data_IF_389250019712
#
_entry.id   IF_389250019712
#
_cell.length_a   1.000
_cell.length_b   1.000
_cell.length_c   1.000
_cell.angle_alpha   90.00
_cell.angle_beta   90.00
_cell.angle_gamma   90.00
#
_symmetry.space_group_name_H-M   'P 1'
#
loop_
_entity.id
_entity.type
_entity.pdbx_description
1 polymer ?
#
# COMPACT_ATOMS: atom_id res chain seq x y z
N UNK A 1 -33.22 -10.40 -11.48
CA UNK A 1 -32.53 -8.78 -12.11
C UNK A 1 -32.53 -7.93 -10.91
N UNK A 2 -33.34 -7.92 -10.57
CA UNK A 2 -33.58 -6.80 -9.44
C UNK A 2 -32.78 -6.64 -8.34
N UNK A 3 -32.30 -8.12 -7.78
CA UNK A 3 -31.17 -8.38 -6.87
C UNK A 3 -29.96 -7.66 -7.08
N UNK A 4 -29.84 -7.25 -7.98
CA UNK A 4 -28.41 -6.68 -8.81
C UNK A 4 -28.25 -5.47 -8.38
N UNK A 5 -29.57 -4.83 -8.64
CA UNK A 5 -29.54 -3.45 -7.84
C UNK A 5 -29.52 -2.81 -6.64
N UNK A 6 -30.10 -4.00 -5.94
CA UNK A 6 -30.35 -3.85 -4.18
C UNK A 6 -28.69 -4.22 -3.64
N UNK A 7 -27.51 -4.63 -4.26
CA UNK A 7 -26.20 -4.46 -3.94
C UNK A 7 -25.36 -3.43 -3.61
N UNK A 8 -25.17 -3.10 -2.20
CA UNK A 8 -24.80 -1.81 -2.20
C UNK A 8 -23.19 -1.68 -2.15
N UNK A 9 -22.52 -0.65 -2.75
CA UNK A 9 -20.81 -0.38 -3.40
C UNK A 9 -20.51 0.57 -2.14
N UNK A 10 -19.65 0.18 -1.49
CA UNK A 10 -18.93 0.46 -0.58
C UNK A 10 -17.29 0.99 -1.51
N UNK A 11 -17.48 2.39 -1.13
CA UNK A 11 -15.75 3.31 -1.42
C UNK A 11 -15.63 4.06 -0.30
N UNK A 12 -14.22 3.60 -0.13
CA UNK A 12 -13.22 4.68 0.84
C UNK A 12 -11.96 4.99 0.60
N UNK A 13 -11.23 5.69 1.21
CA UNK A 13 -9.77 6.11 0.40
C UNK A 13 -8.99 6.76 1.66
N UNK A 14 -7.41 6.58 1.49
CA UNK A 14 -6.71 7.28 2.74
C UNK A 14 -5.69 7.70 1.95
N UNK A 15 -5.20 8.72 2.45
CA UNK A 15 -3.89 9.54 1.74
C UNK A 15 -2.86 9.46 2.95
N UNK A 16 -1.39 9.32 2.84
CA UNK A 16 -0.64 10.00 3.34
C UNK A 16 0.87 10.59 2.65
N UNK A 17 1.70 10.99 3.35
CA UNK A 17 2.52 12.18 2.74
C UNK A 17 3.42 12.01 3.33
N UNK A 18 4.84 11.84 3.59
CA UNK A 18 6.23 11.33 3.82
C UNK A 18 7.06 12.63 3.54
N UNK A 19 8.31 12.97 4.85
CA UNK A 19 9.22 13.82 4.33
C UNK A 19 10.15 13.32 5.05
N UNK A 20 10.97 12.70 4.45
CA UNK A 20 12.41 12.44 5.11
C UNK A 20 13.71 13.23 4.51
N UNK A 21 14.15 13.83 6.31
CA UNK A 21 15.30 14.81 5.92
C UNK A 21 16.61 13.51 5.45
N UNK A 22 17.90 13.86 4.52
CA UNK A 22 18.62 13.25 4.85
C UNK A 22 19.58 13.87 4.88
N UNK A 23 20.28 13.16 5.61
CA UNK A 23 22.27 14.09 6.57
C UNK A 23 23.28 13.95 5.27
N UNK A 24 23.08 12.78 4.89
CA UNK A 24 24.72 12.66 4.04
C UNK A 24 24.28 12.29 2.61
N UNK A 25 25.15 11.78 1.97
CA UNK A 25 24.74 11.67 0.55
C UNK A 25 23.38 11.82 -0.14
N UNK A 26 22.92 12.76 0.06
CA UNK A 26 21.71 13.06 -0.85
C UNK A 26 21.83 13.32 -2.57
N UNK A 27 23.21 12.99 -2.68
CA UNK A 27 23.40 13.23 -3.73
C UNK A 27 23.12 12.01 -4.91
N UNK A 28 23.56 10.46 -4.02
CA UNK A 28 23.15 9.26 -4.06
C UNK A 28 21.60 8.64 -4.18
N UNK A 29 20.98 9.82 -3.21
CA UNK A 29 19.38 9.20 -3.56
C UNK A 29 18.76 9.13 -4.85
N UNK A 30 18.55 9.24 -6.25
CA UNK A 30 18.25 9.02 -7.60
C UNK A 30 18.46 7.75 -7.54
N UNK A 31 19.91 7.20 -7.40
CA UNK A 31 20.46 6.27 -7.63
C UNK A 31 19.88 4.85 -6.57
N UNK A 32 19.83 5.25 -5.54
CA UNK A 32 19.40 4.10 -4.68
C UNK A 32 17.82 3.70 -5.58
N UNK A 33 17.26 4.73 -5.28
CA UNK A 33 15.58 4.46 -6.10
C UNK A 33 15.63 3.56 -7.03
N UNK A 34 16.56 3.29 -7.83
CA UNK A 34 16.80 2.17 -8.95
C UNK A 34 16.86 0.96 -8.08
N UNK A 35 17.24 1.26 -7.34
CA UNK A 35 17.45 -0.25 -6.30
C UNK A 35 15.92 -0.93 -6.02
N UNK A 36 15.10 -1.35 -6.89
CA UNK A 36 13.59 -1.46 -6.42
C UNK A 36 13.25 -2.69 -5.73
N UNK A 37 13.89 -3.77 -5.61
CA UNK A 37 13.75 -4.79 -5.04
C UNK A 37 13.87 -4.34 -3.21
N UNK A 38 15.40 -3.77 -3.11
CA UNK A 38 15.69 -3.07 -1.79
C UNK A 38 15.12 -2.01 -1.24
N UNK A 39 14.29 -0.99 -1.94
CA UNK A 39 13.17 -0.20 -2.01
C UNK A 39 11.91 -0.23 -1.17
N UNK A 40 11.53 -1.03 -2.01
CA UNK A 40 10.31 -2.00 -1.86
C UNK A 40 10.34 -2.66 -0.90
N UNK A 41 11.37 -3.33 0.02
CA UNK A 41 11.65 -4.20 0.88
C UNK A 41 11.57 -3.49 2.26
N UNK A 42 12.37 -2.43 2.30
CA UNK A 42 12.45 -1.70 3.38
C UNK A 42 10.88 -0.57 3.26
N UNK A 43 10.16 -0.28 2.62
CA UNK A 43 8.91 0.57 2.41
C UNK A 43 8.08 -0.70 3.10
N UNK A 44 8.01 -1.92 2.45
CA UNK A 44 6.47 -2.76 2.60
C UNK A 44 7.60 -3.82 3.61
N UNK A 45 6.72 -5.03 4.43
CA UNK A 45 7.06 -6.11 5.33
C UNK A 45 8.00 -7.22 4.23
N UNK A 46 9.03 -7.39 4.17
CA UNK A 46 9.68 -8.10 3.27
C UNK A 46 9.10 -9.75 3.70
N UNK A 47 8.80 -9.99 4.67
CA UNK A 47 8.60 -11.63 4.58
C UNK A 47 6.87 -11.14 3.91
N UNK A 48 6.61 -10.88 4.05
CA UNK A 48 5.05 -10.55 2.99
C UNK A 48 4.84 -10.42 1.81
N UNK A 49 6.74 -9.91 1.51
CA UNK A 49 6.34 -9.81 -0.36
C UNK A 49 7.46 -10.63 -0.60
N UNK A 50 6.88 -10.64 -2.06
CA UNK A 50 7.52 -11.90 -3.01
C UNK A 50 7.58 -11.71 -4.25
N UNK A 51 8.95 -11.56 -4.43
CA UNK A 51 9.08 -11.05 -5.91
C UNK A 51 8.33 -11.54 -6.98
N UNK A 52 8.24 -11.66 -8.44
CA UNK A 52 7.38 -11.97 -8.85
C UNK A 52 8.04 -11.91 -10.58
N UNK A 53 8.71 -10.90 -10.54
CA UNK A 53 9.80 -10.69 -11.79
C UNK A 53 10.27 -8.99 -12.00
N UNK A 54 11.31 -8.56 -12.80
CA UNK A 54 11.71 -7.36 -12.69
C UNK A 54 10.09 -6.35 -12.58
N UNK A 55 10.62 -5.73 -11.40
CA UNK A 55 9.46 -4.72 -11.25
C UNK A 55 7.90 -5.32 -10.57
N UNK A 56 7.95 -6.25 -10.13
CA UNK A 56 6.71 -6.77 -10.15
C UNK A 56 6.73 -7.76 -8.54
N UNK A 57 5.60 -8.02 -7.91
CA UNK A 57 5.81 -8.28 -6.44
C UNK A 57 4.50 -8.84 -6.04
N UNK A 58 4.20 -9.85 -5.22
CA UNK A 58 2.93 -9.82 -4.15
C UNK A 58 3.15 -9.21 -3.19
N UNK A 59 2.21 -9.26 -2.50
CA UNK A 59 2.59 -8.61 -1.27
C UNK A 59 0.98 -9.15 -0.44
N UNK A 60 1.38 -9.60 0.46
CA UNK A 60 0.09 -10.09 2.03
C UNK A 60 -0.10 -8.84 2.35
N UNK A 61 -1.15 -8.31 2.29
CA UNK A 61 -1.41 -6.88 3.46
C UNK A 61 -2.02 -7.43 4.75
N UNK A 62 -1.33 -7.08 5.80
CA UNK A 62 -1.67 -7.47 6.90
C UNK A 62 -3.29 -7.59 7.66
N UNK A 63 -3.67 -8.70 7.66
CA UNK A 63 -5.00 -9.04 7.81
C UNK A 63 -5.44 -8.13 8.87
N UNK A 64 -6.68 -8.07 9.00
CA UNK A 64 -7.42 -6.91 10.21
C UNK A 64 -8.79 -7.66 10.46
N UNK A 65 -9.50 -7.20 11.19
CA UNK A 65 -10.83 -7.59 11.48
C UNK A 65 -11.86 -6.44 11.04
N UNK A 66 -13.25 -6.75 10.41
CA UNK A 66 -14.35 -5.74 10.35
C UNK A 66 -15.12 -6.44 11.11
N UNK A 67 -15.24 -5.88 11.76
CA UNK A 67 -16.82 -6.53 12.75
C UNK A 67 -15.92 -7.83 13.00
N UNK A 68 -16.66 -9.15 12.45
CA UNK A 68 -16.49 -10.62 13.14
C UNK A 68 -15.41 -11.08 11.73
N UNK A 69 -15.73 -10.32 11.03
CA UNK A 69 -15.06 -10.91 9.29
C UNK A 69 -13.11 -10.93 9.57
N UNK A 70 -13.02 -12.16 9.37
CA UNK A 70 -11.03 -11.39 9.14
C UNK A 70 -10.90 -11.68 7.05
N UNK A 71 -10.36 -10.65 7.34
CA UNK A 71 -10.06 -10.18 6.00
C UNK A 71 -8.24 -10.01 5.73
N UNK A 72 -8.05 -10.60 4.69
CA UNK A 72 -6.82 -10.80 4.52
C UNK A 72 -6.20 -10.41 3.15
N UNK A 73 -6.11 -9.20 2.50
CA UNK A 73 -5.79 -8.98 1.12
C UNK A 73 -4.83 -9.23 0.71
N UNK A 74 -4.80 -9.36 -0.70
CA UNK A 74 -3.43 -9.71 -1.59
C UNK A 74 -3.41 -8.93 -2.24
N UNK A 75 -2.15 -8.14 -2.67
CA UNK A 75 -2.27 -7.73 -3.92
C UNK A 75 -0.83 -7.89 -4.41
N UNK A 76 -1.16 -7.36 -6.06
CA UNK A 76 0.18 -7.63 -6.93
C UNK A 76 0.69 -6.86 -7.05
N UNK A 77 1.80 -5.62 -6.83
CA UNK A 77 2.17 -4.55 -7.46
C UNK A 77 3.50 -4.24 -8.28
N UNK A 78 2.93 -3.92 -9.33
CA UNK A 78 4.20 -3.06 -10.10
C UNK A 78 5.03 -1.81 -9.70
N UNK A 79 6.47 -1.90 -9.98
CA UNK A 79 6.94 -0.54 -9.80
C UNK A 79 7.54 -0.07 -11.13
N UNK A 80 7.53 1.11 -11.32
CA UNK A 80 8.53 1.71 -11.89
C UNK A 80 9.31 3.05 -11.74
N UNK A 81 10.48 3.04 -12.41
CA UNK A 81 11.10 4.33 -11.94
C UNK A 81 10.78 5.47 -13.26
N UNK A 82 11.06 6.62 -12.98
CA UNK A 82 10.92 7.74 -13.62
C UNK A 82 12.41 8.61 -13.09
N UNK A 83 12.46 9.60 -13.72
CA UNK A 83 13.79 10.61 -13.24
C UNK A 83 13.69 11.25 -11.65
N UNK A 84 14.73 10.33 -10.94
CA UNK A 84 14.44 10.67 -9.41
C UNK A 84 13.44 10.16 -8.72
N UNK A 85 12.26 9.13 -9.43
CA UNK A 85 11.24 9.20 -8.43
C UNK A 85 11.02 7.22 -8.95
N UNK A 86 10.56 6.96 -7.81
CA UNK A 86 9.75 5.47 -7.98
C UNK A 86 8.45 5.85 -7.29
N UNK A 87 7.66 4.92 -8.25
CA UNK A 87 6.70 4.40 -8.06
C UNK A 87 6.24 3.22 -7.94
N UNK A 88 4.74 3.11 -6.85
CA UNK A 88 4.18 1.69 -6.97
C UNK A 88 2.84 1.88 -7.11
N UNK A 89 2.24 0.73 -7.97
CA UNK A 89 0.78 0.60 -8.04
C UNK A 89 0.63 -0.87 -8.00
N UNK A 90 -1.02 -0.66 -7.78
CA UNK A 90 -1.54 -2.18 -7.37
C UNK A 90 -2.23 -2.31 -8.64
N UNK A 91 -1.59 -3.73 -9.33
CA UNK A 91 -2.45 -4.54 -10.87
C UNK A 91 -3.37 -5.14 -10.52
N UNK A 92 -3.41 -5.82 -9.72
CA UNK A 92 -4.23 -7.18 -9.22
C UNK A 92 -4.62 -7.08 -7.34
N UNK A 93 -5.68 -7.05 -7.46
CA UNK A 93 -6.03 -7.48 -5.49
C UNK A 93 -7.11 -8.41 -5.78
N UNK A 94 -7.52 -9.00 -4.50
CA UNK A 94 -8.34 -10.07 -3.93
C UNK A 94 -8.33 -10.63 -1.93
N UNK A 95 -9.69 -11.11 -2.35
CA UNK A 95 -9.57 -10.90 -0.38
C UNK A 95 -9.44 -12.37 -0.39
N UNK A 96 -8.28 -13.17 0.35
CA UNK A 96 -7.76 -14.35 0.92
C UNK A 96 -9.14 -14.63 1.79
N UNK A 97 -10.07 -15.57 2.09
CA UNK A 97 -11.03 -16.01 2.60
C UNK A 97 -12.42 -16.94 1.92
N UNK A 98 -12.98 -17.67 2.48
CA UNK A 98 -14.20 -18.05 2.31
C UNK A 98 -15.05 -17.42 2.52
N UNK A 99 -16.25 -16.71 1.21
CA UNK A 99 -17.48 -16.91 1.43
C UNK A 99 -17.68 -15.14 2.28
N UNK A 100 -16.50 -14.07 1.12
CA UNK A 100 -16.65 -12.83 1.20
C UNK A 100 -17.48 -12.40 0.23
N UNK A 101 -16.59 -11.59 -0.83
CA UNK A 101 -17.23 -10.87 -1.71
C UNK A 101 -16.33 -11.13 -3.13
N UNK A 102 -16.68 -11.57 -4.26
CA UNK A 102 -16.02 -11.07 -6.02
C UNK A 102 -15.29 -9.80 -6.43
N UNK A 103 -15.55 -8.61 -5.51
CA UNK A 103 -15.83 -7.75 -6.81
C UNK A 103 -14.60 -6.79 -5.53
N UNK A 104 -14.44 -6.98 -4.68
CA UNK A 104 -12.97 -6.40 -3.90
C UNK A 104 -12.00 -5.84 -5.19
N UNK A 105 -11.71 -4.29 -4.67
CA UNK A 105 -10.90 -3.61 -5.58
C UNK A 105 -9.89 -2.64 -4.56
N UNK A 106 -8.91 -3.22 -4.77
CA UNK A 106 -7.80 -2.35 -3.80
C UNK A 106 -6.84 -1.48 -4.83
N UNK A 107 -6.69 -0.45 -4.88
CA UNK A 107 -6.22 0.92 -5.46
C UNK A 107 -4.66 1.03 -4.60
N UNK A 108 -3.91 1.62 -5.56
CA UNK A 108 -2.71 2.00 -4.61
C UNK A 108 -1.93 2.93 -5.52
N UNK A 109 -2.04 3.71 -5.59
CA UNK A 109 -0.60 4.92 -6.38
C UNK A 109 0.59 5.62 -5.31
N UNK A 110 1.77 4.97 -5.19
CA UNK A 110 2.33 5.70 -3.99
C UNK A 110 3.97 6.04 -5.07
N UNK A 111 3.95 7.65 -5.03
CA UNK A 111 5.54 7.84 -5.27
C UNK A 111 6.28 8.39 -3.90
N UNK A 112 7.64 7.91 -4.16
CA UNK A 112 8.77 8.48 -4.04
C UNK A 112 9.92 9.22 -4.30
N UNK A 113 9.96 10.85 -4.44
CA UNK A 113 10.84 11.35 -5.15
C UNK A 113 12.47 11.84 -4.36
N UNK A 114 13.58 11.81 -4.87
CA UNK A 114 14.57 12.18 -4.29
C UNK A 114 14.45 13.67 -4.64
N UNK A 115 15.12 14.29 -3.25
CA UNK A 115 15.06 16.01 -3.62
C UNK A 115 16.51 16.26 -2.97
N UNK A 116 16.52 17.45 -2.95
CA UNK A 116 17.52 18.18 -2.63
C UNK A 116 18.27 17.75 -1.14
N UNK A 117 17.12 17.90 0.18
CA UNK A 117 17.69 17.68 1.36
C UNK A 117 16.93 16.09 1.78
N UNK A 118 16.11 15.24 1.05
CA UNK A 118 16.04 14.09 1.18
C UNK A 118 14.68 13.17 0.00
N UNK A 119 13.77 13.05 0.75
CA UNK A 119 12.68 12.40 -0.07
C UNK A 119 11.63 13.15 0.46
N UNK A 120 10.93 13.22 -0.97
CA UNK A 120 9.51 13.31 -0.55
C UNK A 120 8.38 12.15 -1.34
N UNK A 121 7.60 12.30 -0.09
CA UNK A 121 6.34 10.73 -1.19
C UNK A 121 5.28 10.94 -0.71
N UNK A 122 4.28 10.13 -1.30
CA UNK A 122 2.75 10.78 -1.31
C UNK A 122 2.03 8.93 -1.27
N UNK A 123 1.28 8.56 -0.76
CA UNK A 123 0.17 7.27 -1.21
C UNK A 123 -1.08 7.61 -1.21
N UNK A 124 -1.80 7.20 -1.68
CA UNK A 124 -3.40 7.16 -1.76
C UNK A 124 -3.97 5.69 -2.18
N UNK A 125 -4.42 4.97 -1.03
CA UNK A 125 -4.69 3.88 -0.73
C UNK A 125 -6.72 3.56 -1.34
N UNK A 126 -7.27 2.81 -2.09
CA UNK A 126 -8.71 3.13 -2.28
C UNK A 126 -9.46 1.46 -2.19
N UNK A 127 -10.56 1.36 -1.68
CA UNK A 127 -11.01 0.27 -1.73
C UNK A 127 -12.36 0.49 -2.62
N UNK A 128 -12.92 -0.27 -3.20
CA UNK A 128 -14.36 -0.37 -3.52
C UNK A 128 -14.83 -2.14 -3.62
N UNK A 129 -15.70 -2.17 -3.02
CA UNK A 129 -16.61 -3.35 -3.02
C UNK A 129 -17.86 -3.57 -2.69
N UNK A 130 -18.62 -4.15 -2.30
CA UNK A 130 -20.19 -4.57 -2.56
C UNK A 130 -20.01 -5.12 -0.77
N UNK A 131 -20.99 -4.52 -0.03
CA UNK A 131 -21.47 -4.54 1.00
C UNK A 131 -20.98 -6.16 1.23
N UNK A 132 -20.52 -6.69 2.06
CA UNK A 132 -20.51 -7.99 2.06
C UNK A 132 -21.95 -8.45 2.88
N UNK A 133 -22.69 -9.72 3.06
CA UNK A 133 -23.95 -10.10 3.20
C UNK A 133 -24.31 -10.52 4.81
N UNK A 134 -22.69 -10.77 5.47
CA UNK A 134 -22.80 -10.85 6.65
C UNK A 134 -23.06 -9.34 7.64
N UNK A 135 -22.69 -8.62 6.85
CA UNK A 135 -23.09 -7.12 7.10
C UNK A 135 -23.80 -6.21 7.03
N UNK A 136 -24.66 -7.10 6.10
CA UNK A 136 -26.17 -6.23 5.47
C UNK A 136 -26.81 -5.35 6.28
N UNK A 137 -26.93 -5.48 7.87
CA UNK A 137 -27.47 -5.05 8.71
C UNK A 137 -26.81 -3.73 9.32
N UNK A 138 -25.64 -3.57 8.96
CA UNK A 138 -24.86 -2.41 9.61
C UNK A 138 -24.96 -1.06 8.27
N UNK A 139 -25.28 0.37 8.55
CA UNK A 139 -25.23 1.25 7.62
C UNK A 139 -24.17 1.17 6.60
N UNK A 140 -24.20 1.58 5.37
CA UNK A 140 -22.95 1.75 4.44
C UNK A 140 -22.20 2.54 5.30
N UNK A 141 -22.63 3.87 5.33
CA UNK A 141 -21.90 4.90 5.65
C UNK A 141 -20.83 4.28 7.08
N UNK A 142 -21.67 3.83 7.98
CA UNK A 142 -20.72 3.12 8.97
C UNK A 142 -19.26 2.14 8.49
N UNK A 143 -19.48 1.08 7.92
CA UNK A 143 -18.63 0.32 7.15
C UNK A 143 -17.53 1.18 6.09
N UNK A 144 -18.53 2.33 5.84
CA UNK A 144 -17.14 3.21 4.84
C UNK A 144 -16.19 4.10 5.83
N UNK A 145 -16.73 4.53 6.90
CA UNK A 145 -15.87 5.08 8.24
C UNK A 145 -14.73 3.95 8.66
N UNK A 146 -15.34 2.67 9.25
CA UNK A 146 -14.58 1.95 9.47
C UNK A 146 -13.61 1.60 8.42
N UNK A 147 -13.64 1.63 7.20
CA UNK A 147 -12.92 0.97 5.98
C UNK A 147 -11.60 1.96 6.02
N UNK A 148 -12.12 3.34 6.01
CA UNK A 148 -11.47 4.57 5.75
C UNK A 148 -10.30 4.34 7.18
N UNK A 149 -10.73 4.46 8.01
CA UNK A 149 -9.37 4.31 9.68
C UNK A 149 -9.19 3.05 9.41
N UNK A 150 -9.48 1.88 8.57
CA UNK A 150 -8.53 0.82 8.41
C UNK A 150 -7.09 1.24 7.61
N UNK A 151 -7.55 1.45 6.55
CA UNK A 151 -7.17 2.36 4.98
C UNK A 151 -5.90 3.59 5.66
N UNK A 152 -6.25 4.32 6.60
CA UNK A 152 -5.55 5.48 7.13
C UNK A 152 -4.40 4.68 8.06
N UNK A 153 -4.77 3.44 8.77
CA UNK A 153 -4.21 2.89 9.82
C UNK A 153 -3.13 2.05 9.06
N UNK A 154 -3.20 1.05 8.49
CA UNK A 154 -2.25 0.66 7.20
C UNK A 154 -1.32 1.60 6.10
N UNK A 155 -1.74 2.77 6.23
CA UNK A 155 -0.62 3.44 5.56
C UNK A 155 0.17 4.12 6.91
N UNK A 156 -0.58 4.73 8.13
CA UNK A 156 -0.04 5.26 8.83
C UNK A 156 1.30 3.70 9.51
N UNK A 157 0.95 2.80 9.42
CA UNK A 157 1.73 2.06 9.73
C UNK A 157 3.22 1.85 8.40
N UNK A 158 2.73 1.83 7.22
CA UNK A 158 3.41 1.68 6.15
C UNK A 158 4.47 3.25 6.23
N UNK A 159 4.12 4.50 6.64
CA UNK A 159 4.89 5.76 6.90
C UNK A 159 5.97 5.56 7.83
N UNK A 160 5.44 4.64 9.47
CA UNK A 160 6.59 4.11 10.25
C UNK A 160 7.57 3.28 10.02
N UNK A 161 7.12 2.58 9.03
CA UNK A 161 8.79 1.63 8.91
C UNK A 161 9.02 2.67 7.64
N UNK A 162 8.96 3.07 6.65
CA UNK A 162 9.33 3.74 5.96
C UNK A 162 10.20 4.49 6.46
N UNK A 163 9.59 5.94 7.69
CA UNK A 163 10.14 6.45 8.61
C UNK A 163 11.81 6.21 9.23
N UNK A 164 11.44 4.58 9.35
CA UNK A 164 12.30 4.12 10.15
C UNK A 164 13.42 3.44 9.49
N UNK A 165 13.12 2.36 8.51
CA UNK A 165 13.58 1.55 7.74
C UNK A 165 14.27 1.63 6.35
N UNK A 166 13.55 2.85 5.90
CA UNK A 166 14.40 3.34 4.38
C UNK A 166 15.61 4.30 4.55
N UNK A 167 15.93 4.94 5.64
CA UNK A 167 16.89 5.68 5.40
C UNK A 167 18.12 4.81 6.05
N UNK A 168 17.77 3.84 7.18
CA UNK A 168 19.11 2.93 7.89
C UNK A 168 19.16 2.27 6.27
N UNK A 169 18.52 1.51 5.30
CA UNK A 169 18.86 0.69 4.14
C UNK A 169 19.59 1.64 3.47
N UNK A 170 18.91 3.11 3.11
CA UNK A 170 19.97 4.02 2.27
C UNK A 170 21.66 3.73 2.83
N UNK A 171 21.66 4.47 4.20
CA UNK A 171 22.86 4.72 4.88
C UNK A 171 23.27 3.03 4.86
N UNK A 172 22.86 2.18 4.81
CA UNK A 172 24.03 0.84 4.74
C UNK A 172 24.05 0.74 2.95
N UNK A 173 23.33 0.91 2.26
CA UNK A 173 23.64 0.74 0.69
C UNK A 173 24.65 1.58 0.28
N UNK A 174 24.78 3.01 0.97
CA UNK A 174 25.64 4.03 0.72
C UNK A 174 27.06 3.59 1.31
N UNK A 175 27.18 2.31 2.11
CA UNK A 175 28.67 1.65 2.68
C UNK A 175 28.97 1.04 1.62
N UNK A 176 28.15 0.07 1.17
CA UNK A 176 28.44 -0.73 -0.06
C UNK A 176 29.19 -0.26 -1.15
N UNK A 177 29.06 0.65 -1.63
CA UNK A 177 28.71 1.19 -2.48
C UNK A 177 29.83 2.85 -2.78
#
# INVERSE_FOLDING_TARGET
MLSKSLKMSLAFTARQKIDLVVQNNQEKLPDYLLQQERVVGAMLDPEKLTPLGPGRFKYEVTSFKVFQLQINPVVSIGVENSEKKIRMYVTESHLDGLGLVDDFDLTLDAVLEAKLSGLEGEALLGVTVSQPHLLRLIPPKMLEKTGQSILNGILLGIKARVQKQLIVDFNNWCKEN
#
